data_IF_622251477475
#
_entry.id   IF_622251477475
#
_cell.length_a   1.000
_cell.length_b   1.000
_cell.length_c   1.000
_cell.angle_alpha   90.00
_cell.angle_beta   90.00
_cell.angle_gamma   90.00
#
_symmetry.space_group_name_H-M   'P 1'
#
loop_
_entity.id
_entity.type
_entity.pdbx_description
1 polymer ?
#
# COMPACT_ATOMS: atom_id res chain seq x y z
N UNK A 1 9.93 30.83 24.74
CA UNK A 1 10.68 29.23 23.99
C UNK A 1 9.45 28.60 23.18
N UNK A 2 9.21 28.76 21.83
CA UNK A 2 8.23 28.16 21.17
C UNK A 2 8.91 26.98 20.90
N UNK A 3 8.66 25.70 21.67
CA UNK A 3 8.53 24.15 21.17
C UNK A 3 8.12 24.06 19.89
N UNK A 4 9.24 24.27 18.70
CA UNK A 4 8.93 23.30 17.18
C UNK A 4 9.09 21.93 17.95
N UNK A 5 8.29 21.00 17.86
CA UNK A 5 8.56 19.48 17.47
C UNK A 5 7.50 18.74 17.76
N UNK A 6 5.91 18.91 18.07
CA UNK A 6 5.33 17.91 18.44
C UNK A 6 4.33 17.92 16.70
N UNK A 7 4.72 17.57 15.79
CA UNK A 7 4.20 17.18 14.26
C UNK A 7 3.34 16.20 14.58
N UNK A 8 3.08 15.62 15.60
CA UNK A 8 2.24 14.26 16.11
C UNK A 8 0.56 14.98 15.98
N UNK A 9 -0.19 14.97 15.06
CA UNK A 9 -1.41 15.27 14.46
C UNK A 9 -1.82 13.71 15.15
N UNK A 10 -2.54 13.47 16.42
CA UNK A 10 -3.52 12.46 16.91
C UNK A 10 -4.91 12.53 16.59
N UNK A 11 -4.99 12.45 15.20
CA UNK A 11 -6.49 12.74 14.61
C UNK A 11 -6.85 10.85 15.27
N UNK A 12 -8.37 11.08 15.81
CA UNK A 12 -8.76 9.77 15.72
C UNK A 12 -8.94 9.33 14.02
N UNK A 13 -8.15 8.86 14.02
CA UNK A 13 -7.78 8.41 12.41
C UNK A 13 -9.30 7.33 12.37
N UNK A 14 -10.00 7.47 11.21
CA UNK A 14 -11.26 6.55 10.58
C UNK A 14 -10.44 5.85 9.64
N UNK A 15 -10.05 4.93 10.15
CA UNK A 15 -8.93 3.85 9.68
C UNK A 15 -9.59 3.04 8.34
N UNK A 16 -9.11 3.42 7.09
CA UNK A 16 -9.56 2.32 6.24
C UNK A 16 -8.57 1.33 6.20
N UNK A 17 -8.67 -0.02 6.67
CA UNK A 17 -7.93 -0.79 7.18
C UNK A 17 -7.39 -1.85 5.54
N UNK A 18 -5.82 -1.75 5.48
CA UNK A 18 -5.14 -2.00 3.79
C UNK A 18 -4.22 -1.12 3.65
N UNK A 19 -4.31 -0.16 4.20
CA UNK A 19 -3.59 1.47 3.79
C UNK A 19 -2.01 1.76 4.53
N UNK A 20 -2.59 0.76 5.39
CA UNK A 20 -2.30 1.34 6.94
C UNK A 20 -0.37 1.07 6.76
N UNK A 21 0.45 1.70 7.15
CA UNK A 21 2.33 1.62 7.55
C UNK A 21 2.32 0.79 8.67
N UNK A 22 2.84 -0.26 8.41
CA UNK A 22 2.86 -1.64 9.46
C UNK A 22 4.19 -0.88 10.92
N UNK A 23 4.83 0.29 10.04
CA UNK A 23 5.57 1.04 11.04
C UNK A 23 5.08 2.08 12.00
N UNK A 24 4.06 2.78 11.40
CA UNK A 24 3.13 3.06 12.08
C UNK A 24 2.21 2.45 13.19
N UNK A 25 1.45 1.09 12.83
CA UNK A 25 0.86 0.65 13.55
C UNK A 25 1.60 0.57 14.59
N UNK A 26 3.27 -0.09 14.06
CA UNK A 26 3.31 -0.48 15.41
C UNK A 26 3.87 0.51 16.47
N UNK A 27 4.45 1.74 16.06
CA UNK A 27 5.01 2.61 16.93
C UNK A 27 4.04 3.80 17.00
N UNK A 28 2.93 4.12 16.51
CA UNK A 28 2.02 5.13 16.66
C UNK A 28 2.72 6.69 16.14
N UNK A 29 3.49 6.44 15.35
CA UNK A 29 3.83 7.61 14.69
C UNK A 29 3.92 7.63 13.73
N UNK A 30 3.07 8.60 13.21
CA UNK A 30 3.03 9.35 11.90
C UNK A 30 3.80 9.74 11.22
N UNK A 31 4.23 9.49 9.90
CA UNK A 31 5.81 10.10 9.12
C UNK A 31 4.94 10.44 7.95
N UNK A 32 6.00 11.31 6.83
CA UNK A 32 5.70 11.33 5.68
C UNK A 32 5.99 9.90 5.01
N UNK A 33 6.45 9.25 5.45
CA UNK A 33 6.85 7.39 5.37
C UNK A 33 5.71 6.81 4.97
N UNK A 34 5.05 7.25 6.49
CA UNK A 34 3.44 6.59 6.40
C UNK A 34 2.75 7.36 5.28
N UNK A 35 2.42 8.27 4.77
CA UNK A 35 1.87 8.86 3.57
C UNK A 35 2.39 8.17 2.30
N UNK A 36 3.46 8.08 1.95
CA UNK A 36 4.49 7.80 1.12
C UNK A 36 3.94 6.13 0.54
N UNK A 37 3.88 5.08 1.92
CA UNK A 37 3.61 3.75 1.86
C UNK A 37 1.69 3.57 1.72
N UNK A 38 1.06 4.65 2.13
CA UNK A 38 -0.29 4.50 2.17
C UNK A 38 -0.58 4.86 0.49
N UNK A 39 0.19 6.10 -0.09
CA UNK A 39 0.25 6.27 -1.75
C UNK A 39 0.38 5.16 -2.59
N UNK A 40 1.62 4.11 -2.23
CA UNK A 40 2.01 3.01 -3.14
C UNK A 40 0.82 1.99 -3.07
N UNK A 41 0.16 1.76 -1.88
CA UNK A 41 -0.89 0.81 -1.86
C UNK A 41 -2.31 1.40 -2.27
N UNK A 42 -2.69 2.63 -2.73
CA UNK A 42 -3.01 3.03 -3.48
C UNK A 42 -2.65 2.70 -5.34
N UNK A 43 -1.57 3.17 -5.59
CA UNK A 43 -1.05 2.90 -6.83
C UNK A 43 -1.32 1.26 -6.95
N UNK A 44 -0.75 0.75 -6.27
CA UNK A 44 -1.28 -0.95 -6.65
C UNK A 44 -2.11 -1.36 -6.63
N UNK A 45 -3.43 -0.85 -6.14
CA UNK A 45 -4.91 -0.75 -5.89
C UNK A 45 -5.39 -0.61 -7.27
N UNK A 46 -4.91 0.61 -8.03
CA UNK A 46 -5.28 0.75 -9.50
C UNK A 46 -4.77 -0.05 -10.79
N UNK A 47 -3.18 -0.45 -10.31
CA UNK A 47 -2.41 -1.57 -11.58
C UNK A 47 -3.19 -2.31 -11.27
N UNK A 48 -3.47 -3.15 -10.09
CA UNK A 48 -4.19 -4.81 -10.32
C UNK A 48 -5.31 -4.94 -10.32
N UNK A 49 -6.28 -3.56 -9.97
CA UNK A 49 -7.63 -3.74 -9.66
C UNK A 49 -7.96 -3.97 -8.44
N UNK A 50 -7.22 -4.44 -7.33
CA UNK A 50 -7.43 -5.83 -6.28
C UNK A 50 -7.64 -4.97 -5.42
N UNK A 51 -8.61 -5.13 -4.26
CA UNK A 51 -8.47 -4.49 -2.97
C UNK A 51 -7.40 -3.97 -2.24
N UNK A 52 -7.00 -3.04 -1.70
CA UNK A 52 -5.95 -3.59 -0.27
C UNK A 52 -5.96 -4.51 0.59
N UNK A 53 -7.46 -5.04 0.72
CA UNK A 53 -7.53 -6.07 1.62
C UNK A 53 -8.33 -7.40 0.88
N UNK A 54 -8.02 -8.57 1.23
CA UNK A 54 -8.78 -9.30 0.92
C UNK A 54 -8.42 -10.76 1.37
N UNK A 55 -9.95 -10.91 2.20
CA UNK A 55 -9.92 -12.80 2.75
C UNK A 55 -9.80 -13.65 2.03
N UNK A 56 -9.64 -13.48 0.78
CA UNK A 56 -9.42 -14.46 -0.58
C UNK A 56 -8.28 -15.06 -0.79
N UNK A 57 -7.10 -14.22 0.19
CA UNK A 57 -5.40 -14.26 -0.32
C UNK A 57 -5.24 -15.23 0.90
N UNK A 58 -3.99 -15.81 1.15
CA UNK A 58 -3.04 -16.70 2.13
C UNK A 58 -2.91 -15.65 3.38
N UNK A 59 -3.16 -16.21 4.49
CA UNK A 59 -3.04 -14.92 5.77
C UNK A 59 -1.78 -14.28 5.87
N UNK A 60 -1.09 -14.64 5.29
CA UNK A 60 0.73 -14.42 5.10
C UNK A 60 0.46 -12.96 3.75
N UNK A 61 -0.49 -12.87 2.91
CA UNK A 61 -0.64 -11.81 2.27
C UNK A 61 -2.06 -11.34 2.00
N UNK A 62 -3.12 -10.90 3.39
CA UNK A 62 -4.40 -10.04 3.16
C UNK A 62 -3.79 -9.01 2.73
N UNK A 63 -2.63 -8.40 2.83
CA UNK A 63 -2.22 -7.29 2.71
C UNK A 63 -2.18 -7.61 1.06
N UNK A 64 -2.41 -6.12 0.37
CA UNK A 64 -1.94 -6.16 -0.97
C UNK A 64 -0.21 -5.77 -1.12
N UNK A 65 -0.05 -4.96 -0.30
CA UNK A 65 1.38 -4.52 -0.46
C UNK A 65 2.06 -5.69 -0.32
N UNK A 66 1.85 -6.67 1.03
CA UNK A 66 3.04 -7.52 1.60
C UNK A 66 2.29 -8.91 0.01
N UNK A 67 1.32 -8.95 -0.56
CA UNK A 67 1.06 -9.69 -1.79
C UNK A 67 1.93 -9.41 -3.11
N UNK A 68 1.92 -8.08 -3.13
CA UNK A 68 2.95 -7.80 -4.46
C UNK A 68 4.32 -7.99 -4.19
N UNK A 69 4.93 -7.95 -2.80
CA UNK A 69 6.25 -8.06 -2.44
C UNK A 69 6.58 -9.62 -3.02
N UNK A 70 5.86 -10.92 -2.40
CA UNK A 70 5.67 -12.08 -2.31
C UNK A 70 6.33 -12.51 -4.49
N UNK A 71 5.44 -11.70 -5.32
CA UNK A 71 5.32 -11.51 -6.67
C UNK A 71 7.05 -11.01 -7.23
N UNK A 72 7.06 -9.77 -6.42
CA UNK A 72 8.45 -9.59 -6.82
C UNK A 72 9.71 -10.18 -6.41
N UNK A 73 9.23 -10.71 -5.43
CA UNK A 73 10.48 -11.97 -4.77
C UNK A 73 10.47 -12.86 -6.08
N UNK A 74 9.53 -13.29 -6.67
CA UNK A 74 9.85 -14.53 -7.26
C UNK A 74 9.75 -14.29 -8.65
N UNK A 75 9.91 -12.68 -9.27
CA UNK A 75 10.20 -12.39 -10.13
C UNK A 75 9.14 -12.21 -11.17
N UNK A 76 7.49 -12.33 -10.84
CA UNK A 76 6.41 -12.50 -11.40
C UNK A 76 5.66 -11.22 -10.90
N UNK A 77 6.69 -10.05 -11.32
CA UNK A 77 5.21 -8.69 -10.62
C UNK A 77 4.43 -8.57 -11.63
N UNK A 78 4.41 -9.04 -13.26
CA UNK A 78 3.30 -8.83 -14.25
C UNK A 78 2.08 -9.77 -13.77
N UNK A 79 1.87 -10.59 -13.18
CA UNK A 79 1.20 -11.80 -13.24
C UNK A 79 0.06 -11.18 -12.24
N UNK A 80 0.48 -10.12 -11.29
CA UNK A 80 -0.49 -9.22 -10.62
C UNK A 80 -1.22 -8.36 -11.45
N UNK A 81 -0.71 -7.63 -12.23
CA UNK A 81 -1.18 -6.20 -12.65
C UNK A 81 -2.45 -6.71 -14.17
N UNK A 82 -3.38 -6.12 -13.68
CA UNK A 82 -4.49 -6.03 -14.62
C UNK A 82 -4.06 -6.19 -16.24
N UNK A 83 -4.62 -7.06 -16.88
CA UNK A 83 -4.64 -7.08 -18.32
C UNK A 83 -4.91 -5.81 -19.06
N UNK A 84 -5.77 -4.98 -18.70
CA UNK A 84 -6.01 -4.16 -18.89
C UNK A 84 -4.95 -2.73 -18.99
N UNK A 85 -4.51 -3.06 -17.83
CA UNK A 85 -3.30 -1.92 -17.49
C UNK A 85 -1.95 -2.34 -18.67
N UNK A 86 -1.76 -3.44 -18.12
CA UNK A 86 -0.77 -4.30 -19.60
C UNK A 86 -0.81 -3.76 -21.24
N UNK A 87 -2.72 -3.96 -21.53
CA UNK A 87 -2.91 -3.44 -22.65
C UNK A 87 -2.61 -2.32 -23.40
N UNK A 88 -2.74 -0.97 -22.68
CA UNK A 88 -3.02 0.30 -22.19
C UNK A 88 -1.52 0.70 -22.42
N UNK A 89 -1.12 0.21 -21.79
CA UNK A 89 0.53 0.57 -21.76
C UNK A 89 1.52 -0.14 -22.94
N UNK A 90 0.74 -0.87 -23.29
CA UNK A 90 1.71 -1.56 -24.67
C UNK A 90 1.02 -0.32 -25.90
N UNK A 91 -0.01 0.28 -25.63
CA UNK A 91 -0.52 1.15 -26.80
C UNK A 91 0.09 2.06 -26.86
N UNK A 92 0.99 2.90 -26.13
CA UNK A 92 1.88 4.02 -25.85
C UNK A 92 3.09 3.81 -26.25
N UNK A 93 3.75 2.47 -26.86
CA UNK A 93 5.11 2.65 -27.60
C UNK A 93 4.83 1.60 -28.96
#
# INVERSE_FOLDING_TARGET
MISIEDTHITTVVQWTFGYLDPEYFHTSQLTEKSDVYSFGVVLLELLTGQKPLSSLRPDEAKSLASYFVLFMEKDRMFDIIDDRVIKEGRKST
#
